data_IF_391530303349
#
_entry.id   IF_391530303349
#
_cell.length_a   1.000
_cell.length_b   1.000
_cell.length_c   1.000
_cell.angle_alpha   90.00
_cell.angle_beta   90.00
_cell.angle_gamma   90.00
#
_symmetry.space_group_name_H-M   'P 1'
#
loop_
_entity.id
_entity.type
_entity.pdbx_description
1 polymer ?
#
# COMPACT_ATOMS: atom_id res chain seq x y z
N UNK A 1 -4.01 4.37 -10.47
CA UNK A 1 -3.13 4.89 -9.40
C UNK A 1 -1.95 5.47 -10.02
N UNK A 2 -1.71 6.93 -9.74
CA UNK A 2 -0.69 7.68 -10.16
C UNK A 2 0.07 7.45 -8.80
N UNK A 3 1.24 7.30 -8.54
CA UNK A 3 2.15 7.58 -7.83
C UNK A 3 3.51 9.25 -8.18
N UNK A 4 3.59 9.83 -6.62
CA UNK A 4 3.71 8.99 -5.33
C UNK A 4 2.25 8.74 -4.73
N UNK A 5 2.11 7.51 -4.22
CA UNK A 5 1.25 7.28 -3.54
C UNK A 5 1.43 6.75 -1.67
N UNK A 6 0.60 7.50 -0.77
CA UNK A 6 1.13 7.07 0.48
C UNK A 6 0.33 5.90 0.88
N UNK A 7 0.82 4.88 2.26
CA UNK A 7 -0.06 3.86 2.40
C UNK A 7 -1.29 3.75 2.93
N UNK A 8 -2.18 5.15 2.92
CA UNK A 8 -3.53 5.13 3.15
C UNK A 8 -3.95 5.46 1.71
N UNK A 9 -3.36 5.62 0.78
CA UNK A 9 -3.60 6.22 -0.85
C UNK A 9 -3.98 4.17 -1.27
N UNK A 10 -2.90 3.64 -0.95
CA UNK A 10 -3.10 2.08 -1.36
C UNK A 10 -3.50 1.14 -0.93
N UNK A 11 -4.01 1.35 1.27
CA UNK A 11 -5.01 0.71 1.72
C UNK A 11 -6.19 1.15 1.20
N UNK A 12 -6.55 2.59 0.40
CA UNK A 12 -8.02 3.04 0.13
C UNK A 12 -7.89 2.50 -1.20
N UNK A 13 -7.11 2.16 -1.95
CA UNK A 13 -7.79 1.88 -4.01
C UNK A 13 -7.57 0.33 -3.19
N UNK A 14 -6.76 -0.31 -2.50
CA UNK A 14 -6.56 -1.71 -2.13
C UNK A 14 -8.01 -2.20 -1.66
N UNK A 15 -8.89 -1.08 -1.13
CA UNK A 15 -10.30 -1.70 -0.34
C UNK A 15 -11.18 -1.26 -1.77
N UNK A 16 -11.38 -0.27 -2.39
CA UNK A 16 -12.06 -0.03 -2.93
C UNK A 16 -12.34 -1.13 -4.38
N UNK A 17 -10.99 -1.97 -4.98
CA UNK A 17 -10.75 -2.99 -5.73
C UNK A 17 -11.04 -4.71 -5.16
N UNK A 18 -11.71 -4.31 -3.93
CA UNK A 18 -12.04 -5.33 -2.84
C UNK A 18 -11.12 -6.71 -2.85
N UNK A 19 -9.78 -6.08 -2.74
CA UNK A 19 -8.66 -6.81 -2.17
C UNK A 19 -8.96 -7.21 -0.59
N UNK A 20 -8.51 -8.49 -0.32
CA UNK A 20 -8.21 -9.17 1.05
C UNK A 20 -8.11 -8.08 1.91
N UNK A 21 -9.12 -7.56 3.49
CA UNK A 21 -8.64 -7.13 4.59
C UNK A 21 -7.03 -7.78 4.93
N UNK A 22 -7.08 -8.29 5.05
CA UNK A 22 -5.58 -8.86 4.99
C UNK A 22 -4.23 -7.87 4.39
N UNK A 23 -4.39 -7.68 3.39
CA UNK A 23 -3.50 -7.17 2.36
C UNK A 23 -3.87 -5.63 2.87
N UNK A 24 -5.19 -5.17 3.01
CA UNK A 24 -5.01 -3.65 3.38
C UNK A 24 -4.57 -2.78 4.67
N UNK A 25 -5.08 -3.98 5.66
CA UNK A 25 -4.36 -3.78 7.00
C UNK A 25 -2.60 -3.83 6.70
N UNK A 26 -1.94 -4.82 5.70
CA UNK A 26 -0.77 -4.91 5.65
C UNK A 26 -0.30 -3.71 4.75
N UNK A 27 -0.67 -2.58 4.22
CA UNK A 27 -0.62 -1.22 3.58
C UNK A 27 -1.07 -0.33 4.59
N UNK A 28 -1.82 -0.44 5.29
CA UNK A 28 -2.30 0.54 6.11
C UNK A 28 -0.92 0.75 7.63
N UNK A 29 -0.49 -0.95 7.79
CA UNK A 29 0.94 -0.73 8.72
C UNK A 29 2.52 -0.64 8.00
N UNK A 30 2.54 -0.02 6.89
CA UNK A 30 3.32 0.29 6.42
C UNK A 30 3.93 1.74 6.82
N UNK A 31 5.47 1.81 6.87
CA UNK A 31 5.36 3.63 6.91
C UNK A 31 5.19 4.26 6.17
N UNK A 32 5.04 5.61 6.92
CA UNK A 32 3.99 7.06 6.35
C UNK A 32 5.09 7.80 5.59
N UNK A 33 5.16 6.93 4.60
CA UNK A 33 6.32 7.80 3.30
C UNK A 33 5.19 7.61 2.06
N UNK A 34 6.00 8.35 0.89
CA UNK A 34 5.66 8.32 -0.37
C UNK A 34 6.48 7.14 -0.73
N UNK A 35 5.44 6.19 -1.24
CA UNK A 35 5.80 5.08 -2.40
C UNK A 35 5.86 5.42 -3.75
N UNK A 36 6.64 5.35 -4.60
CA UNK A 36 7.24 6.27 -6.16
C UNK A 36 6.55 5.02 -7.30
N UNK A 37 5.81 3.97 -6.53
CA UNK A 37 5.85 2.61 -7.27
C UNK A 37 5.48 1.37 -6.71
N UNK A 38 4.93 0.70 -7.73
CA UNK A 38 4.16 -0.71 -6.81
C UNK A 38 5.36 -1.42 -6.46
N UNK A 39 6.72 -1.11 -6.84
CA UNK A 39 8.02 -2.07 -6.60
C UNK A 39 8.20 -1.18 -5.09
N UNK A 40 8.41 -0.40 -4.99
CA UNK A 40 8.90 -0.13 -3.18
C UNK A 40 7.32 -0.28 -2.50
N UNK A 41 6.44 -0.27 -2.36
CA UNK A 41 5.04 -1.40 -1.55
C UNK A 41 5.14 -2.03 -1.93
N UNK A 42 5.27 -3.41 -2.73
CA UNK A 42 5.91 -4.76 -2.34
C UNK A 42 7.03 -5.06 -1.97
N UNK A 43 8.09 -4.39 -1.78
CA UNK A 43 9.48 -4.19 -1.36
C UNK A 43 9.28 -3.81 0.30
N UNK A 44 8.59 -3.20 0.43
CA UNK A 44 8.10 -2.65 1.60
C UNK A 44 7.29 -3.84 2.92
N UNK A 45 6.24 -4.62 2.07
CA UNK A 45 5.42 -5.23 2.60
C UNK A 45 6.35 -6.79 2.85
N UNK A 46 7.42 -7.08 1.78
CA UNK A 46 8.24 -7.92 2.01
C UNK A 46 8.88 -8.15 3.22
N UNK A 47 9.24 -6.79 3.76
CA UNK A 47 9.78 -6.24 4.65
C UNK A 47 9.32 -6.46 6.04
N UNK A 48 8.23 -6.48 6.30
CA UNK A 48 7.22 -6.01 7.36
C UNK A 48 6.59 -7.41 7.85
#
# INVERSE_FOLDING_TARGET
MDYPATPDDLARAARHDGVDDAIVRALSSLPSRSYDGAFHVLHALDAA
#
